data_IF_147318101785
#
_entry.id   IF_147318101785
#
_cell.length_a   1.000
_cell.length_b   1.000
_cell.length_c   1.000
_cell.angle_alpha   90.00
_cell.angle_beta   90.00
_cell.angle_gamma   90.00
#
_symmetry.space_group_name_H-M   'P 1'
#
loop_
_entity.id
_entity.type
_entity.pdbx_description
1 polymer ?
#
# COMPACT_ATOMS: atom_id res chain seq x y z
N UNK A 1 -3.96 21.60 10.99
CA UNK A 1 -3.05 21.90 10.51
C UNK A 1 -2.65 20.86 9.49
N UNK A 2 -2.38 21.46 7.92
CA UNK A 2 -2.09 20.39 6.94
C UNK A 2 -0.67 19.56 7.66
N UNK A 3 -0.73 18.00 7.25
CA UNK A 3 0.68 17.42 7.80
C UNK A 3 1.79 17.14 6.66
N UNK A 4 0.85 18.21 5.73
CA UNK A 4 1.74 17.64 4.35
C UNK A 4 2.65 19.31 4.23
N UNK A 5 3.93 18.62 3.67
CA UNK A 5 4.74 20.31 3.33
C UNK A 5 4.30 20.47 1.60
N UNK A 6 3.52 19.23 0.98
CA UNK A 6 3.31 19.56 -1.01
C UNK A 6 1.69 19.97 -0.19
N UNK A 7 1.67 21.56 -1.65
CA UNK A 7 0.44 21.87 -1.59
C UNK A 7 -1.03 21.52 -2.21
N UNK A 8 -0.96 20.69 -1.55
CA UNK A 8 -2.45 19.53 -1.51
C UNK A 8 -3.50 20.22 -1.50
N UNK A 9 -3.44 21.38 -0.52
CA UNK A 9 -4.84 21.63 0.50
C UNK A 9 -5.46 22.79 -1.02
N UNK A 10 -4.75 23.30 -1.86
CA UNK A 10 -4.76 24.33 -2.93
C UNK A 10 -5.36 23.67 -4.39
N UNK A 11 -6.21 22.88 -5.05
CA UNK A 11 -5.89 21.99 -6.12
C UNK A 11 -5.81 23.22 -7.44
N UNK A 12 -6.43 24.70 -7.15
CA UNK A 12 -6.50 25.35 -8.24
C UNK A 12 -4.83 26.23 -8.21
N UNK A 13 -4.22 26.06 -7.36
CA UNK A 13 -2.97 26.75 -7.04
C UNK A 13 -1.64 25.88 -8.82
N UNK A 14 -1.09 26.94 -9.55
CA UNK A 14 -0.10 26.47 -10.59
C UNK A 14 0.69 25.59 -10.15
N UNK A 15 1.14 25.81 -8.54
CA UNK A 15 1.88 24.78 -8.36
C UNK A 15 1.82 23.24 -7.69
N UNK A 16 0.17 23.19 -7.16
CA UNK A 16 -0.43 22.04 -7.21
C UNK A 16 -1.13 21.50 -8.42
N UNK A 17 -1.38 21.99 -9.66
CA UNK A 17 -1.20 21.27 -10.91
C UNK A 17 -0.27 20.99 -11.41
N UNK A 18 0.50 21.35 -11.58
CA UNK A 18 1.96 21.06 -12.11
C UNK A 18 2.61 19.73 -11.00
N UNK A 19 2.51 19.40 -9.52
CA UNK A 19 2.61 18.49 -8.83
C UNK A 19 1.56 17.30 -9.71
N UNK A 20 0.34 17.57 -9.51
CA UNK A 20 -0.58 16.71 -9.90
C UNK A 20 -0.46 16.02 -11.19
N UNK A 21 0.07 16.69 -12.15
CA UNK A 21 0.32 16.56 -13.49
C UNK A 21 2.06 16.11 -13.82
N UNK A 22 2.85 15.51 -12.77
CA UNK A 22 3.80 15.15 -12.38
C UNK A 22 3.67 13.83 -12.19
N UNK A 23 2.79 14.03 -10.94
CA UNK A 23 3.06 12.62 -10.43
C UNK A 23 1.46 11.54 -11.54
N UNK A 24 0.56 12.12 -12.27
CA UNK A 24 0.26 11.83 -13.28
C UNK A 24 1.15 11.05 -14.66
N UNK A 25 2.15 11.56 -14.63
CA UNK A 25 3.02 11.38 -15.98
C UNK A 25 3.74 10.20 -15.17
N UNK A 26 4.27 10.40 -13.77
CA UNK A 26 4.84 9.27 -13.21
C UNK A 26 3.92 8.15 -13.23
N UNK A 27 2.75 8.05 -12.91
CA UNK A 27 2.28 6.97 -12.91
C UNK A 27 1.92 6.19 -14.18
N UNK A 28 1.51 7.50 -14.92
CA UNK A 28 1.34 6.45 -16.33
C UNK A 28 2.55 5.48 -16.84
N UNK A 29 3.94 6.78 -16.88
CA UNK A 29 5.31 5.73 -17.06
C UNK A 29 6.05 4.95 -16.73
N UNK A 30 5.65 4.64 -15.24
CA UNK A 30 6.56 3.80 -14.61
C UNK A 30 5.53 2.89 -13.24
N UNK A 31 4.06 3.29 -13.51
CA UNK A 31 3.14 2.74 -12.76
C UNK A 31 2.98 3.23 -11.65
N UNK A 32 3.73 4.13 -10.53
CA UNK A 32 4.11 4.57 -9.65
C UNK A 32 4.50 6.01 -9.60
N UNK A 33 3.99 6.66 -8.25
CA UNK A 33 4.47 8.34 -8.05
C UNK A 33 4.36 8.27 -6.94
N UNK A 34 5.84 8.14 -6.30
CA UNK A 34 6.54 8.55 -4.99
C UNK A 34 6.79 10.10 -4.86
N UNK A 35 6.35 10.44 -3.55
CA UNK A 35 6.40 11.82 -2.75
C UNK A 35 7.20 11.45 -1.63
N UNK A 36 8.61 11.35 -1.37
CA UNK A 36 9.42 11.90 -0.52
C UNK A 36 8.92 13.15 0.24
N UNK A 37 9.36 12.73 2.11
CA UNK A 37 9.05 13.63 2.34
C UNK A 37 7.60 14.32 2.77
N UNK A 38 6.49 13.78 2.64
CA UNK A 38 5.24 14.10 2.30
C UNK A 38 4.82 14.32 3.90
N UNK A 39 5.08 13.98 4.66
CA UNK A 39 4.43 14.90 5.94
C UNK A 39 5.57 15.30 6.46
N UNK A 40 5.30 16.41 7.24
CA UNK A 40 6.64 17.12 8.22
C UNK A 40 7.08 16.19 9.31
N UNK A 41 8.30 16.25 9.50
CA UNK A 41 8.97 15.27 10.80
C UNK A 41 8.39 15.05 11.89
N UNK A 42 7.92 16.39 12.06
CA UNK A 42 7.00 16.05 13.63
C UNK A 42 5.62 15.19 13.21
N UNK A 43 5.27 15.56 12.49
CA UNK A 43 3.79 14.42 12.10
C UNK A 43 4.22 12.80 11.97
N UNK A 44 5.71 12.49 11.34
CA UNK A 44 5.87 11.21 11.04
C UNK A 44 6.73 10.63 12.49
N UNK A 45 6.95 11.43 13.35
CA UNK A 45 8.00 10.76 14.70
C UNK A 45 6.14 10.51 15.01
N UNK A 46 5.11 11.33 15.01
CA UNK A 46 3.91 11.29 16.12
C UNK A 46 3.41 9.84 15.46
N UNK A 47 3.16 9.33 14.14
CA UNK A 47 3.05 8.75 13.46
C UNK A 47 3.80 7.63 13.89
N UNK A 48 4.83 7.72 13.81
CA UNK A 48 5.98 6.25 14.14
C UNK A 48 5.50 5.48 15.70
N UNK A 49 5.78 7.13 16.75
CA UNK A 49 4.87 6.53 18.04
C UNK A 49 3.64 6.22 18.18
N UNK A 50 3.11 6.40 17.67
CA UNK A 50 1.49 5.62 17.66
C UNK A 50 1.53 3.90 17.42
N UNK A 51 2.35 3.81 15.94
CA UNK A 51 2.43 2.55 15.38
C UNK A 51 3.32 1.66 15.99
N UNK A 52 4.43 2.06 16.88
CA UNK A 52 5.15 1.38 17.73
C UNK A 52 4.24 0.50 19.02
N UNK A 53 3.61 2.06 19.75
CA UNK A 53 2.71 1.61 21.05
C UNK A 53 2.12 0.65 20.38
N UNK A 54 1.07 0.70 19.49
CA UNK A 54 0.43 -0.50 19.13
C UNK A 54 0.71 -1.80 18.22
N UNK A 55 1.75 -1.52 18.02
CA UNK A 55 2.39 -3.14 16.73
C UNK A 55 2.49 -4.21 18.14
N UNK A 56 2.82 -4.22 19.75
CA UNK A 56 2.48 -5.48 20.64
C UNK A 56 0.86 -6.31 20.09
N UNK A 57 -0.10 -5.33 20.22
CA UNK A 57 -1.54 -5.83 19.89
C UNK A 57 -1.81 -5.93 18.65
N UNK A 58 -0.88 -5.95 17.45
CA UNK A 58 -1.09 -6.42 15.62
C UNK A 58 -1.72 -7.86 16.04
N UNK A 59 -2.43 -8.26 14.45
CA UNK A 59 -2.87 -9.28 14.49
C UNK A 59 -2.10 -9.87 13.56
N UNK A 60 -1.30 -10.92 13.99
CA UNK A 60 -0.74 -11.73 12.76
C UNK A 60 -1.01 -12.65 11.51
N UNK A 61 -0.89 -12.27 10.75
CA UNK A 61 -1.95 -12.59 9.20
C UNK A 61 -0.53 -13.34 8.43
N UNK A 62 -0.47 -14.72 8.22
CA UNK A 62 0.32 -15.35 8.07
C UNK A 62 -0.26 -16.48 6.98
N UNK A 63 -0.05 -16.61 5.85
CA UNK A 63 -0.46 -17.15 4.53
C UNK A 63 0.36 -17.76 3.46
N UNK A 64 0.20 -18.79 2.74
CA UNK A 64 0.57 -18.89 1.61
C UNK A 64 -0.38 -18.47 0.31
N UNK A 65 -0.15 -17.69 -0.70
CA UNK A 65 -0.69 -17.70 -2.19
C UNK A 65 -0.71 -18.78 -3.01
N UNK A 66 -1.41 -19.70 -2.94
CA UNK A 66 -1.18 -20.78 -4.05
C UNK A 66 -1.13 -20.01 -5.46
N UNK A 67 -1.91 -18.41 -6.00
CA UNK A 67 -0.88 -18.12 -7.18
C UNK A 67 -1.09 -16.45 -6.63
N UNK A 68 -0.54 -15.77 -7.00
CA UNK A 68 -0.11 -14.51 -7.28
C UNK A 68 -1.29 -13.35 -7.34
N UNK A 69 -2.35 -13.94 -8.59
CA UNK A 69 -3.13 -13.28 -8.78
C UNK A 69 -4.55 -13.09 -7.88
N UNK A 70 -4.37 -13.03 -6.56
CA UNK A 70 -5.39 -12.19 -5.72
C UNK A 70 -6.65 -12.60 -6.18
N UNK A 71 -7.53 -13.08 -4.78
CA UNK A 71 -8.86 -12.64 -4.87
C UNK A 71 -9.38 -14.10 -5.33
N UNK A 72 -10.55 -14.80 -4.10
CA UNK A 72 -11.31 -15.57 -4.11
C UNK A 72 -11.33 -17.08 -4.90
N UNK A 73 -11.02 -18.36 -4.38
CA UNK A 73 -11.50 -19.85 -4.99
C UNK A 73 -10.93 -19.46 -6.33
N UNK A 74 -9.97 -19.36 -6.54
CA UNK A 74 -9.36 -19.71 -8.18
C UNK A 74 -9.06 -21.12 -8.38
N UNK A 75 -9.37 -22.28 -8.85
CA UNK A 75 -8.58 -23.46 -8.97
C UNK A 75 -7.55 -23.14 -10.06
N UNK A 76 -6.93 -24.03 -9.20
CA UNK A 76 -5.37 -24.31 -9.57
C UNK A 76 -5.34 -24.56 -10.87
N UNK A 77 -4.54 -23.36 -11.75
CA UNK A 77 -3.92 -23.57 -13.21
C UNK A 77 -2.44 -23.70 -12.67
N UNK A 78 -2.10 -25.06 -12.72
CA UNK A 78 -0.68 -25.37 -12.97
C UNK A 78 0.50 -24.05 -13.12
N UNK A 79 1.48 -24.50 -12.10
CA UNK A 79 2.99 -23.57 -12.39
C UNK A 79 2.96 -21.90 -12.26
N UNK A 80 2.53 -21.67 -11.15
CA UNK A 80 2.82 -20.60 -10.49
C UNK A 80 3.28 -20.91 -8.96
N UNK A 81 4.88 -20.31 -8.66
CA UNK A 81 5.20 -20.85 -7.06
C UNK A 81 4.63 -20.20 -6.18
N UNK A 82 3.84 -21.21 -5.22
CA UNK A 82 3.04 -20.01 -4.11
C UNK A 82 4.09 -19.13 -3.75
N UNK A 83 3.58 -17.98 -3.02
CA UNK A 83 4.14 -16.83 -2.61
C UNK A 83 3.58 -17.01 -0.82
N UNK A 84 4.47 -16.17 0.02
CA UNK A 84 4.09 -16.25 0.87
C UNK A 84 3.86 -14.68 1.73
N UNK A 85 2.83 -14.71 2.20
CA UNK A 85 2.46 -13.68 3.13
C UNK A 85 2.52 -13.58 4.51
N UNK A 86 3.57 -12.93 5.10
CA UNK A 86 3.94 -13.02 6.58
C UNK A 86 3.65 -11.31 7.06
N UNK A 87 2.48 -10.76 7.83
CA UNK A 87 2.46 -9.45 8.02
C UNK A 87 1.67 -9.82 9.61
N UNK A 88 2.34 -8.63 10.03
CA UNK A 88 0.98 -8.09 11.63
C UNK A 88 0.44 -6.78 11.34
N UNK A 89 -0.72 -6.61 11.08
CA UNK A 89 -2.06 -5.80 11.05
C UNK A 89 -2.27 -5.03 12.43
N UNK A 90 -2.69 -3.74 12.31
CA UNK A 90 -2.84 -3.17 13.48
C UNK A 90 -4.34 -1.98 12.34
N UNK A 91 -5.37 -2.26 13.35
CA UNK A 91 -6.72 -1.92 12.13
C UNK A 91 -7.03 -0.73 12.77
N UNK A 92 -7.91 0.18 12.14
CA UNK A 92 -8.24 1.94 11.77
C UNK A 92 -8.75 2.06 13.01
N UNK A 93 -9.89 1.05 13.51
CA UNK A 93 -10.36 1.27 15.07
C UNK A 93 -9.44 1.45 16.25
N UNK A 94 -8.37 0.71 16.45
CA UNK A 94 -6.96 0.59 17.16
C UNK A 94 -6.40 2.18 17.23
N UNK A 95 -6.39 2.57 16.40
CA UNK A 95 -6.04 4.28 16.40
C UNK A 95 -6.73 5.08 16.99
N UNK A 96 -6.62 5.87 17.46
CA UNK A 96 -7.32 6.69 18.57
C UNK A 96 -7.50 7.69 17.24
N UNK A 97 -8.77 8.81 17.84
CA UNK A 97 -9.58 9.39 16.74
C UNK A 97 -8.54 10.86 16.71
N UNK A 98 -7.48 10.91 17.54
CA UNK A 98 -6.21 11.97 17.38
C UNK A 98 -5.05 11.47 16.75
N UNK A 99 -4.95 10.44 15.81
CA UNK A 99 -4.07 9.84 14.99
C UNK A 99 -3.91 10.66 14.08
N UNK A 100 -2.23 10.84 14.05
CA UNK A 100 -1.86 11.74 12.45
C UNK A 100 -2.68 10.40 11.53
N UNK A 101 -2.07 9.67 11.67
CA UNK A 101 -2.48 8.99 10.45
C UNK A 101 -4.10 8.48 9.55
N UNK A 102 -4.64 8.25 10.82
CA UNK A 102 -6.24 8.68 10.69
C UNK A 102 -6.62 10.00 9.99
N UNK A 103 -6.10 11.00 10.68
CA UNK A 103 -6.41 12.55 10.09
C UNK A 103 -5.85 12.76 8.83
N UNK A 104 -5.23 12.20 8.37
CA UNK A 104 -4.43 12.02 7.36
C UNK A 104 -5.32 11.16 6.16
N UNK A 105 -5.48 10.26 6.72
CA UNK A 105 -6.70 9.38 5.81
C UNK A 105 -7.87 9.84 5.86
N UNK A 106 -8.89 10.39 6.68
CA UNK A 106 -9.92 11.36 6.81
C UNK A 106 -9.76 13.18 5.98
N UNK A 107 -8.51 13.38 5.30
CA UNK A 107 -8.60 14.57 4.86
C UNK A 107 -8.94 14.65 3.38
N UNK A 108 -10.21 15.54 2.88
CA UNK A 108 -10.80 15.62 1.99
C UNK A 108 -9.84 16.32 0.64
N UNK A 109 -8.72 16.93 1.30
CA UNK A 109 -7.34 17.42 0.26
C UNK A 109 -6.33 16.00 0.33
N UNK A 110 -6.45 15.23 0.81
CA UNK A 110 -5.79 14.08 -0.08
C UNK A 110 -6.56 13.08 -0.70
N UNK A 111 -7.95 12.78 -0.23
CA UNK A 111 -8.27 11.98 -0.94
C UNK A 111 -9.06 13.08 -2.69
N UNK A 112 -8.60 14.36 -2.58
CA UNK A 112 -8.77 14.90 -4.12
C UNK A 112 -7.71 14.87 -4.53
N UNK A 113 -6.47 15.37 -4.05
CA UNK A 113 -5.16 15.02 -4.46
C UNK A 113 -5.04 13.58 -5.10
N UNK A 114 -5.38 12.65 -4.42
CA UNK A 114 -5.52 11.39 -5.23
C UNK A 114 -6.18 10.74 -6.32
N UNK A 115 -7.46 11.38 -5.89
CA UNK A 115 -8.43 11.34 -7.29
C UNK A 115 -7.69 11.79 -8.61
N UNK A 116 -7.11 13.28 -8.22
CA UNK A 116 -6.60 14.05 -9.19
C UNK A 116 -5.75 13.31 -9.96
N UNK A 117 -5.24 12.82 -9.09
CA UNK A 117 -3.60 11.69 -10.01
C UNK A 117 -3.86 10.28 -10.58
N UNK A 118 -4.72 9.84 -9.98
CA UNK A 118 -5.14 8.66 -10.87
C UNK A 118 -6.01 8.79 -11.94
N UNK A 119 -7.04 10.13 -11.99
CA UNK A 119 -7.88 10.65 -13.06
C UNK A 119 -9.06 9.85 -12.70
N UNK A 120 -9.69 9.58 -11.36
CA UNK A 120 -10.35 9.06 -10.89
C UNK A 120 -11.45 9.97 -10.04
N UNK A 121 -12.56 10.24 -11.06
CA UNK A 121 -13.47 11.18 -9.94
C UNK A 121 -14.28 11.10 -9.51
N UNK A 122 -14.59 9.34 -9.29
CA UNK A 122 -15.63 8.55 -8.55
C UNK A 122 -14.92 8.09 -7.27
N UNK A 123 -13.22 8.70 -6.74
CA UNK A 123 -12.76 8.05 -5.67
C UNK A 123 -13.44 8.33 -4.06
N UNK A 124 -13.56 7.43 -3.22
CA UNK A 124 -14.39 7.31 -1.82
C UNK A 124 -13.28 6.85 -1.19
N UNK A 125 -13.37 6.93 -0.11
CA UNK A 125 -12.95 6.28 1.62
C UNK A 125 -13.64 5.18 1.62
N UNK A 126 -12.64 4.00 1.49
CA UNK A 126 -13.37 2.60 1.85
C UNK A 126 -14.01 3.12 3.87
N UNK A 127 -15.03 2.29 4.39
CA UNK A 127 -15.98 3.05 5.25
C UNK A 127 -15.78 1.52 6.35
N UNK A 128 -14.98 0.80 6.21
CA UNK A 128 -14.81 -0.46 6.60
C UNK A 128 -14.25 -0.05 7.85
N UNK A 129 -14.52 -0.59 9.29
CA UNK A 129 -13.88 -0.07 10.34
C UNK A 129 -12.49 -0.80 10.15
N UNK A 130 -11.85 -1.65 10.18
CA UNK A 130 -10.86 -2.30 10.58
C UNK A 130 -10.11 -1.73 9.06
N UNK A 131 -10.32 -2.09 7.83
CA UNK A 131 -9.17 -2.46 7.03
C UNK A 131 -9.06 -0.31 6.22
N UNK A 132 -9.61 0.24 6.41
CA UNK A 132 -9.76 1.37 5.64
C UNK A 132 -8.81 2.11 5.80
N UNK A 133 -7.85 2.61 6.59
CA UNK A 133 -6.57 3.08 7.15
C UNK A 133 -5.86 1.98 8.13
N UNK A 134 -5.16 1.58 7.83
CA UNK A 134 -4.24 0.46 8.66
C UNK A 134 -2.82 0.49 9.12
N UNK A 135 -2.13 -0.35 10.27
CA UNK A 135 -0.78 -0.50 9.80
C UNK A 135 -0.55 -1.68 9.80
N UNK A 136 0.17 -2.08 8.50
CA UNK A 136 1.66 -3.28 8.42
C UNK A 136 2.66 -3.29 8.57
N UNK A 137 2.69 -4.31 9.72
CA UNK A 137 3.98 -4.37 10.86
C UNK A 137 4.39 -5.85 9.85
N UNK A 138 6.00 -5.44 9.83
CA UNK A 138 6.87 -6.69 9.34
C UNK A 138 8.17 -6.44 10.46
N UNK A 139 7.83 -7.72 11.18
CA UNK A 139 9.14 -8.10 11.69
C UNK A 139 10.54 -8.94 11.07
N UNK A 140 11.12 -9.93 12.12
CA UNK A 140 11.95 -10.52 11.25
C UNK A 140 11.86 -11.62 10.75
N UNK A 141 12.20 -12.07 9.70
CA UNK A 141 11.38 -13.32 8.87
C UNK A 141 10.47 -12.58 8.14
N UNK A 142 9.80 -11.56 7.96
CA UNK A 142 8.45 -11.71 7.67
C UNK A 142 8.33 -10.76 6.10
N UNK A 143 7.55 -11.33 5.19
CA UNK A 143 7.33 -10.57 3.73
C UNK A 143 6.30 -10.63 3.88
N UNK A 144 5.96 -9.80 2.35
CA UNK A 144 4.96 -9.84 1.20
C UNK A 144 5.52 -10.47 -0.23
N UNK A 145 5.03 -11.70 -0.64
CA UNK A 145 5.45 -12.30 -2.06
C UNK A 145 4.79 -11.72 -3.17
N UNK A 146 5.02 -11.94 -3.98
CA UNK A 146 4.66 -11.32 -5.06
C UNK A 146 3.25 -11.42 -5.34
N UNK A 147 2.55 -10.56 -5.77
CA UNK A 147 0.98 -10.41 -5.76
C UNK A 147 0.96 -9.24 -6.63
N UNK A 148 -0.45 -8.86 -6.83
CA UNK A 148 -1.25 -7.67 -7.30
C UNK A 148 -2.12 -7.26 -6.56
N UNK A 149 -2.66 -6.21 -6.27
CA UNK A 149 -3.93 -5.48 -5.50
C UNK A 149 -5.26 -5.54 -6.43
N UNK A 150 -6.40 -6.13 -5.69
CA UNK A 150 -7.67 -5.91 -6.03
C UNK A 150 -7.58 -4.43 -7.20
N UNK A 151 -8.76 -4.82 -8.25
CA UNK A 151 -8.92 -3.56 -9.47
C UNK A 151 -10.41 -2.55 -8.68
N UNK A 152 -10.98 -2.92 -7.86
CA UNK A 152 -11.58 -1.69 -6.99
C UNK A 152 -10.98 -1.49 -5.45
N UNK A 153 -9.66 -1.51 -5.82
CA UNK A 153 -8.99 -0.52 -4.65
C UNK A 153 -7.77 -0.54 -5.20
N UNK A 154 -7.74 0.89 -4.61
CA UNK A 154 -6.59 1.95 -4.87
C UNK A 154 -5.97 2.19 -2.94
N UNK A 155 -4.74 1.29 -3.36
CA UNK A 155 -4.16 1.33 -2.02
C UNK A 155 -2.64 2.87 -2.03
N UNK A 156 -2.85 3.35 -1.19
CA UNK A 156 -2.01 4.25 -1.31
C UNK A 156 -1.36 4.45 0.15
N UNK A 157 0.59 4.22 0.17
CA UNK A 157 1.24 3.31 1.67
C UNK A 157 1.78 5.02 1.69
N UNK A 158 1.90 4.82 2.72
CA UNK A 158 2.78 6.09 3.67
C UNK A 158 4.26 5.05 4.69
N UNK A 159 5.44 5.24 4.34
CA UNK A 159 6.60 4.37 4.78
C UNK A 159 6.47 5.51 6.23
N UNK A 160 6.58 4.48 7.02
CA UNK A 160 6.62 5.31 8.72
C UNK A 160 8.37 4.55 9.22
N UNK A 161 8.16 3.53 9.03
CA UNK A 161 9.90 3.18 9.44
C UNK A 161 10.67 1.52 8.51
N UNK A 162 11.71 1.95 8.38
CA UNK A 162 12.70 0.29 7.77
C UNK A 162 12.81 -0.01 8.69
N UNK A 163 13.27 -1.44 8.15
CA UNK A 163 14.19 -2.39 8.92
C UNK A 163 15.27 -2.16 8.86
N UNK A 164 15.94 -2.87 9.62
CA UNK A 164 17.54 -2.99 9.98
C UNK A 164 18.43 -3.39 8.45
N UNK A 165 17.86 -4.20 7.78
CA UNK A 165 17.56 -4.60 6.48
C UNK A 165 16.94 -5.48 5.74
N UNK A 166 16.77 -5.77 4.92
CA UNK A 166 15.36 -6.33 3.79
C UNK A 166 14.50 -5.12 3.61
N UNK A 167 13.60 -6.09 3.79
CA UNK A 167 11.43 -4.98 3.71
C UNK A 167 11.69 -4.46 2.44
N UNK A 168 12.66 -4.37 1.79
CA UNK A 168 12.67 -3.84 0.61
C UNK A 168 11.40 -3.61 -0.58
N UNK A 169 10.64 -2.55 -1.14
CA UNK A 169 9.50 -2.44 -2.00
C UNK A 169 10.60 -3.11 -3.19
N UNK A 170 9.93 -3.94 -4.27
CA UNK A 170 10.30 -4.33 -5.51
C UNK A 170 8.85 -4.27 -6.22
N UNK A 171 9.09 -3.59 -7.42
CA UNK A 171 7.73 -3.26 -8.25
C UNK A 171 8.26 -3.78 -9.47
N UNK A 172 7.53 -4.35 -10.60
CA UNK A 172 7.84 -4.72 -11.84
C UNK A 172 6.50 -4.11 -12.71
N UNK A 173 6.45 -2.94 -13.42
CA UNK A 173 5.20 -1.79 -13.79
C UNK A 173 4.52 -3.22 -15.34
N UNK A 174 2.91 -2.86 -15.22
CA UNK A 174 3.03 -3.55 -16.39
C UNK A 174 2.54 -4.51 -16.51
N UNK A 175 2.68 -5.90 -15.92
CA UNK A 175 2.80 -7.23 -16.05
C UNK A 175 1.37 -7.65 -16.53
N UNK A 176 0.74 -7.07 -16.04
CA UNK A 176 -0.69 -7.26 -16.27
C UNK A 176 -1.57 -6.17 -16.54
N UNK A 177 -2.58 -6.25 -18.14
CA UNK A 177 -3.73 -5.60 -18.35
C UNK A 177 -4.94 -6.12 -18.75
N UNK A 178 -6.12 -5.67 -18.96
CA UNK A 178 -7.44 -6.10 -19.67
C UNK A 178 -7.14 -7.30 -20.98
N UNK A 179 -6.29 -7.05 -21.85
CA UNK A 179 -5.80 -7.78 -23.09
C UNK A 179 -5.00 -8.56 -22.58
N UNK A 180 -3.97 -8.40 -21.52
CA UNK A 180 -2.57 -9.13 -21.67
C UNK A 180 -2.52 -9.63 -20.33
N UNK A 181 -1.76 -10.91 -20.02
CA UNK A 181 -1.78 -11.89 -19.06
C UNK A 181 -0.54 -12.70 -19.22
N UNK A 182 0.30 -12.12 -18.41
CA UNK A 182 1.90 -13.03 -19.22
C UNK A 182 2.04 -13.92 -17.80
N UNK A 183 1.66 -15.21 -18.15
CA UNK A 183 1.87 -16.44 -16.72
C UNK A 183 3.81 -16.16 -16.79
N UNK A 184 4.25 -15.54 -18.37
CA UNK A 184 5.72 -16.36 -17.95
C UNK A 184 6.60 -15.61 -17.73
N UNK A 185 6.00 -13.90 -17.41
CA UNK A 185 6.63 -12.35 -17.10
C UNK A 185 6.44 -13.32 -15.44
N UNK A 186 5.62 -12.82 -14.69
CA UNK A 186 5.20 -13.37 -13.73
C UNK A 186 6.38 -14.66 -13.17
N UNK A 187 6.43 -15.47 -13.93
CA UNK A 187 7.68 -17.01 -13.52
C UNK A 187 8.47 -16.49 -13.70
N UNK A 188 9.11 -15.66 -14.27
CA UNK A 188 10.63 -14.88 -14.32
C UNK A 188 11.11 -13.89 -13.91
N UNK A 189 9.98 -13.39 -13.28
CA UNK A 189 10.27 -12.40 -12.05
C UNK A 189 10.48 -12.85 -10.70
N UNK A 190 8.93 -14.23 -10.23
CA UNK A 190 9.66 -15.25 -9.27
C UNK A 190 10.84 -16.23 -9.05
N UNK A 191 11.42 -16.26 -10.38
CA UNK A 191 12.12 -16.42 -10.42
C UNK A 191 13.81 -16.01 -10.48
N UNK A 192 13.69 -14.82 -10.73
CA UNK A 192 14.77 -13.78 -10.06
C UNK A 192 15.51 -13.73 -11.53
N UNK A 193 15.37 -13.95 -12.97
CA UNK A 193 15.23 -13.95 -14.23
C UNK A 193 14.49 -12.74 -15.34
N UNK A 194 14.09 -11.53 -14.49
CA UNK A 194 13.36 -10.11 -15.01
C UNK A 194 14.20 -9.56 -14.45
N UNK A 195 14.58 -8.46 -15.50
CA UNK A 195 15.91 -7.31 -15.45
C UNK A 195 14.88 -5.98 -15.45
N UNK A 196 13.66 -5.73 -15.59
CA UNK A 196 13.30 -4.62 -15.14
C UNK A 196 12.03 -4.30 -14.18
N UNK A 197 13.38 -4.76 -13.01
CA UNK A 197 12.27 -4.52 -11.28
C UNK A 197 13.15 -3.27 -11.21
N UNK A 198 11.86 -2.20 -10.49
CA UNK A 198 12.08 -1.26 -9.78
C UNK A 198 12.07 -1.45 -8.21
N UNK A 199 13.42 -0.54 -8.21
CA UNK A 199 13.61 -0.38 -6.51
C UNK A 199 13.93 0.87 -5.80
N UNK A 200 12.41 1.64 -5.60
CA UNK A 200 12.45 2.77 -5.30
C UNK A 200 12.70 3.20 -3.72
N UNK A 201 13.28 4.31 -3.67
CA UNK A 201 14.09 4.77 -2.15
C UNK A 201 12.55 5.23 -1.47
N UNK A 202 11.85 4.24 -0.86
CA UNK A 202 10.98 4.38 -0.07
C UNK A 202 11.29 4.38 1.28
N UNK A 203 11.59 5.76 1.90
CA UNK A 203 12.15 6.09 3.15
C UNK A 203 11.16 6.48 4.17
N UNK A 204 11.10 6.70 5.40
CA UNK A 204 10.54 6.81 5.84
C UNK A 204 10.07 8.83 6.04
N UNK A 205 8.33 8.65 5.98
CA UNK A 205 7.60 10.15 5.20
C UNK A 205 7.23 10.32 3.95
N UNK A 206 7.85 8.48 3.04
CA UNK A 206 7.54 8.98 1.77
C UNK A 206 5.87 8.22 1.56
N UNK A 207 4.95 9.02 0.59
CA UNK A 207 3.89 8.90 0.26
C UNK A 207 4.13 7.86 -1.25
N UNK A 208 3.46 7.14 -1.25
CA UNK A 208 3.64 6.28 -2.73
C UNK A 208 2.00 5.82 -3.48
N UNK A 209 2.08 6.31 -4.32
CA UNK A 209 0.35 5.42 -5.11
C UNK A 209 1.19 4.94 -6.45
N UNK A 210 0.34 3.49 -6.36
CA UNK A 210 0.83 2.64 -7.42
C UNK A 210 -0.44 2.33 -8.27
N UNK A 211 0.02 1.60 -9.56
CA UNK A 211 -1.27 0.78 -10.15
C UNK A 211 -1.01 -0.51 -9.72
N UNK A 212 -1.17 -1.00 -8.66
CA UNK A 212 -0.68 -2.15 -8.08
C UNK A 212 -1.81 -3.34 -8.34
N UNK A 213 -2.85 -2.92 -9.28
CA UNK A 213 -3.68 -3.96 -10.32
C UNK A 213 -2.89 -4.26 -11.41
N UNK A 214 -2.16 -3.56 -12.30
CA UNK A 214 -1.31 -4.35 -12.85
C UNK A 214 0.05 -4.16 -12.81
N UNK A 215 0.50 -3.78 -12.02
CA UNK A 215 1.80 -4.21 -11.89
C UNK A 215 2.28 -5.35 -10.43
N UNK A 216 3.09 -5.94 -10.90
CA UNK A 216 3.50 -6.75 -10.12
C UNK A 216 4.63 -6.31 -9.03
N UNK A 217 4.20 -6.55 -7.86
CA UNK A 217 5.07 -6.67 -6.41
C UNK A 217 5.01 -6.76 -5.17
N UNK A 218 6.27 -6.95 -4.77
CA UNK A 218 6.93 -7.49 -3.23
C UNK A 218 7.01 -6.79 -1.98
N UNK A 219 7.03 -7.04 -0.89
CA UNK A 219 8.37 -6.76 -0.05
C UNK A 219 8.76 -7.80 0.37
N UNK A 220 10.48 -8.18 -0.06
CA UNK A 220 11.14 -8.83 0.75
C UNK A 220 11.21 -9.00 2.12
N UNK A 221 12.15 -10.37 2.65
CA UNK A 221 12.14 -10.48 3.93
C UNK A 221 12.87 -9.42 4.73
N UNK A 222 12.04 -9.23 5.92
CA UNK A 222 12.98 -8.34 6.91
C UNK A 222 13.64 -8.89 7.33
N UNK A 223 14.97 -8.30 7.78
CA UNK A 223 16.11 -9.35 8.40
C UNK A 223 16.35 -8.35 9.30
N UNK A 224 16.69 -8.31 11.09
CA UNK A 224 16.55 -7.80 12.32
C UNK A 224 15.96 -7.45 13.17
N UNK A 225 15.97 -6.65 14.22
CA UNK A 225 15.34 -6.50 15.35
C UNK A 225 14.46 -5.28 15.13
N UNK A 226 14.56 -3.79 14.46
CA UNK A 226 13.69 -3.18 14.04
C UNK A 226 12.69 -3.59 12.53
N UNK A 227 11.16 -3.00 13.34
CA UNK A 227 10.25 -3.55 12.72
C UNK A 227 9.74 -2.89 11.30
N UNK A 228 9.74 -2.97 9.95
CA UNK A 228 9.52 -2.20 8.84
C UNK A 228 7.87 -2.04 8.98
N UNK A 229 7.53 -0.81 9.23
CA UNK A 229 6.16 -0.17 9.12
C UNK A 229 5.35 0.68 8.76
N UNK A 230 4.40 0.44 7.50
CA UNK A 230 3.60 1.30 6.60
C UNK A 230 2.29 1.40 7.06
N UNK A 231 1.63 2.60 7.01
CA UNK A 231 0.46 2.58 7.03
C UNK A 231 0.00 2.78 5.04
N UNK A 232 -0.97 2.27 5.14
CA UNK A 232 -1.90 2.13 4.19
C UNK A 232 -3.57 2.07 4.19
N UNK A 233 -3.69 3.35 3.16
CA UNK A 233 -4.40 4.45 3.08
C UNK A 233 -5.56 3.69 1.82
N UNK A 234 -6.61 2.94 1.76
CA UNK A 234 -7.96 2.56 1.07
C UNK A 234 -8.79 3.28 0.79
N UNK A 235 -8.71 3.15 -0.68
CA UNK A 235 -9.89 4.10 -1.52
C UNK A 235 -10.77 3.04 -2.02
N UNK A 236 -11.49 3.15 -2.92
CA UNK A 236 -12.46 2.94 -3.99
C UNK A 236 -13.18 3.46 -4.95
N UNK A 237 -13.46 2.64 -5.95
CA UNK A 237 -14.18 3.66 -7.34
C UNK A 237 -15.58 3.14 -6.70
N UNK A 238 -15.81 2.05 -5.72
CA UNK A 238 -17.08 1.89 -5.03
C UNK A 238 -17.43 2.46 -3.84
N UNK A 239 -18.85 3.47 -3.93
CA UNK A 239 -19.05 4.22 -2.74
C UNK A 239 -19.40 3.42 -1.32
N UNK A 240 -19.20 3.29 -0.49
CA UNK A 240 -19.61 2.94 0.71
C UNK A 240 -18.91 1.08 0.93
N UNK A 241 -17.40 1.11 -0.08
CA UNK A 241 -16.37 -0.43 -0.15
C UNK A 241 -16.46 -0.62 1.26
N UNK A 242 -16.86 -2.08 1.48
CA UNK A 242 -16.05 -2.61 2.98
C UNK A 242 -15.54 -3.78 1.76
N UNK A 243 -14.27 -4.14 2.72
CA UNK A 243 -13.77 -5.52 2.43
C UNK A 243 -14.87 -6.77 2.87
N UNK A 244 -14.21 -8.04 2.38
CA UNK A 244 -15.16 -9.01 2.38
C UNK A 244 -14.62 -9.96 4.24
N UNK A 245 -15.81 -10.55 4.91
CA UNK A 245 -15.40 -11.03 6.39
C UNK A 245 -14.35 -11.74 6.29
N UNK A 246 -13.57 -12.86 5.18
CA UNK A 246 -12.55 -13.18 4.79
C UNK A 246 -11.45 -12.27 4.81
N UNK A 247 -11.12 -11.36 4.41
CA UNK A 247 -10.21 -10.49 4.34
C UNK A 247 -9.78 -9.71 6.02
N UNK A 248 -10.90 -9.32 6.34
CA UNK A 248 -11.00 -9.08 7.96
C UNK A 248 -10.86 -10.02 8.60
N UNK A 249 -11.26 -10.99 8.93
CA UNK A 249 -10.83 -12.58 9.84
C UNK A 249 -9.47 -12.82 9.07
N UNK A 250 -9.09 -12.50 8.19
CA UNK A 250 -7.43 -12.96 7.69
C UNK A 250 -6.75 -12.03 8.06
N UNK A 251 -6.91 -10.61 7.85
CA UNK A 251 -5.55 -9.53 8.46
C UNK A 251 -5.95 -9.04 9.88
N UNK A 252 -7.10 -9.33 10.59
CA UNK A 252 -7.05 -8.95 11.95
C UNK A 252 -7.82 -9.77 12.88
N UNK A 253 -7.90 -11.01 12.59
CA UNK A 253 -8.43 -12.22 13.47
C UNK A 253 -9.85 -11.94 14.37
N UNK A 254 -10.65 -10.88 13.57
CA UNK A 254 -12.01 -10.58 13.69
C UNK A 254 -12.60 -9.69 12.42
N UNK A 255 -14.11 -9.54 12.73
CA UNK A 255 -15.05 -8.98 11.54
C UNK A 255 -15.35 -7.98 11.92
N UNK A 256 -15.23 -6.74 13.78
CA UNK A 256 -15.52 -6.10 13.99
C UNK A 256 -14.82 -5.86 15.13
#
# INVERSE_FOLDING_TARGET
MNPSPYPIETPENPETQRLIQGCRSELSENGMCVLPDFVSANTLDRMQQEARSLSPDAHHNEHWRASPRGGGDSTVGESTKATRASIWAIAFDQMSPDSPSRQLYESDDLLNFVSAITDEPELYRCVDPLVSCHYSVFRDGDELGWHYDPKTNLVVTLQLQDADDGGNFEFANGVRSEEFDDTAIETAIIEGRYDSILYPDLRPGTLTIINGHSSFHRVTPVVGNQERIVTLLNYSTTPEYCFSDNIRERFFGRLT
#
